data_IF_472955695623
#
_entry.id   IF_472955695623
#
_cell.length_a   1.000
_cell.length_b   1.000
_cell.length_c   1.000
_cell.angle_alpha   90.00
_cell.angle_beta   90.00
_cell.angle_gamma   90.00
#
_symmetry.space_group_name_H-M   'P 1'
#
loop_
_entity.id
_entity.type
_entity.pdbx_description
1 polymer ?
#
# COMPACT_ATOMS: atom_id res chain seq x y z
N UNK A 1 7.81 -1.95 -11.40
CA UNK A 1 7.66 -2.91 -10.77
C UNK A 1 8.77 -2.97 -9.64
N UNK A 2 8.81 -3.67 -8.53
CA UNK A 2 10.08 -4.02 -7.51
C UNK A 2 10.75 -4.95 -8.07
N UNK A 3 12.39 -4.95 -8.23
CA UNK A 3 13.08 -5.41 -8.50
C UNK A 3 13.51 -7.25 -7.64
N UNK A 4 12.67 -7.27 -6.51
CA UNK A 4 12.67 -8.41 -5.94
C UNK A 4 11.61 -9.55 -6.12
N UNK A 5 10.33 -8.54 -6.86
CA UNK A 5 9.28 -9.12 -7.50
C UNK A 5 9.35 -10.02 -8.07
N UNK A 6 10.01 -8.90 -9.50
CA UNK A 6 10.52 -10.08 -10.90
C UNK A 6 11.38 -11.07 -10.64
N UNK A 7 12.46 -10.81 -9.25
CA UNK A 7 13.54 -12.05 -9.25
C UNK A 7 13.08 -13.29 -9.08
N UNK A 8 11.82 -12.91 -7.84
CA UNK A 8 11.01 -14.22 -7.47
C UNK A 8 9.95 -14.59 -8.47
N UNK A 9 9.21 -13.91 -9.44
CA UNK A 9 8.48 -14.57 -9.96
C UNK A 9 9.11 -15.28 -11.26
N UNK A 10 10.62 -14.70 -11.70
CA UNK A 10 11.36 -15.42 -12.83
C UNK A 10 12.24 -16.64 -12.27
N UNK A 11 11.84 -16.92 -11.25
CA UNK A 11 12.42 -18.24 -10.25
C UNK A 11 11.38 -19.15 -10.05
N UNK A 12 10.00 -19.05 -10.49
CA UNK A 12 8.90 -19.53 -10.21
C UNK A 12 9.09 -20.73 -11.75
N UNK A 13 8.81 -21.92 -11.25
CA UNK A 13 8.54 -23.11 -12.34
C UNK A 13 7.49 -22.79 -13.12
N UNK A 14 7.90 -23.07 -14.84
CA UNK A 14 6.66 -22.78 -15.51
C UNK A 14 5.55 -23.29 -15.81
N UNK A 15 5.34 -24.70 -14.71
CA UNK A 15 4.19 -24.63 -14.28
C UNK A 15 3.46 -23.97 -13.40
N UNK A 16 4.12 -23.06 -12.71
CA UNK A 16 3.45 -22.26 -11.99
C UNK A 16 2.82 -21.01 -12.30
N UNK A 17 3.56 -20.39 -13.84
CA UNK A 17 3.33 -19.02 -14.08
C UNK A 17 2.33 -18.53 -14.78
N UNK A 18 1.10 -19.67 -14.47
CA UNK A 18 -0.20 -18.88 -14.87
C UNK A 18 -1.17 -18.28 -13.94
N UNK A 19 -1.83 -17.56 -14.67
CA UNK A 19 -2.43 -17.09 -13.89
C UNK A 19 -3.49 -17.12 -12.54
N UNK A 20 -3.67 -18.31 -12.72
CA UNK A 20 -4.43 -18.99 -11.77
C UNK A 20 -3.98 -19.52 -10.56
N UNK A 21 -2.31 -19.62 -10.96
CA UNK A 21 -1.22 -20.56 -9.82
C UNK A 21 -1.06 -19.05 -8.69
N UNK A 22 -1.12 -19.97 -7.81
CA UNK A 22 -1.03 -18.61 -6.38
C UNK A 22 0.87 -18.54 -6.35
N UNK A 23 0.84 -17.12 -6.28
CA UNK A 23 2.26 -16.69 -6.73
C UNK A 23 3.16 -16.58 -5.63
N UNK A 24 2.70 -17.14 -4.34
CA UNK A 24 3.81 -17.55 -3.11
C UNK A 24 3.61 -19.11 -2.39
N UNK A 25 4.36 -19.72 -3.65
CA UNK A 25 4.37 -21.03 -3.52
C UNK A 25 4.86 -21.64 -1.42
N UNK A 26 4.29 -22.87 -1.49
CA UNK A 26 4.39 -23.28 0.11
C UNK A 26 6.24 -23.63 -0.32
N UNK A 27 6.77 -24.69 0.80
CA UNK A 27 8.24 -24.60 0.93
C UNK A 27 8.07 -26.28 1.01
N UNK A 28 8.90 -27.09 0.35
CA UNK A 28 9.06 -28.24 -0.30
C UNK A 28 10.02 -28.83 1.57
N UNK A 29 9.04 -29.16 2.53
CA UNK A 29 10.47 -29.77 3.45
C UNK A 29 10.56 -31.21 3.71
N UNK A 30 10.40 -31.80 2.55
CA UNK A 30 10.77 -33.33 2.45
C UNK A 30 12.45 -33.19 2.78
N UNK A 31 12.84 -34.38 3.35
CA UNK A 31 14.06 -34.69 3.91
C UNK A 31 15.29 -34.41 2.29
N UNK A 32 16.10 -33.86 2.78
CA UNK A 32 17.33 -34.11 1.62
C UNK A 32 17.47 -35.18 0.89
N UNK A 33 17.39 -35.21 -0.26
CA UNK A 33 17.50 -36.60 -1.14
C UNK A 33 16.23 -37.36 -1.70
N UNK A 34 15.09 -36.82 -1.01
CA UNK A 34 13.73 -37.42 -1.48
C UNK A 34 13.09 -36.31 -2.78
N UNK A 35 13.62 -34.90 -2.01
CA UNK A 35 12.11 -33.90 -2.58
C UNK A 35 13.01 -33.64 -3.99
N UNK A 36 12.06 -33.94 -5.16
CA UNK A 36 12.37 -33.30 -6.99
C UNK A 36 12.32 -32.09 -7.01
N UNK A 37 11.62 -31.53 -5.87
CA UNK A 37 11.26 -29.49 -6.49
C UNK A 37 11.29 -29.01 -5.05
N UNK A 38 12.12 -27.92 -5.15
CA UNK A 38 12.27 -27.04 -3.58
C UNK A 38 10.67 -26.62 -3.33
N UNK A 39 9.27 -26.68 -3.95
CA UNK A 39 8.78 -25.97 -3.84
C UNK A 39 7.22 -27.47 -3.97
N UNK A 40 6.00 -26.73 -3.31
CA UNK A 40 4.73 -27.00 -2.98
C UNK A 40 4.07 -26.56 -4.48
N UNK A 41 2.69 -27.36 -4.77
CA UNK A 41 2.11 -26.57 -6.28
C UNK A 41 0.32 -25.79 -5.16
N UNK A 42 0.89 -25.77 -4.03
CA UNK A 42 -0.28 -24.96 -3.13
C UNK A 42 0.34 -23.85 -2.31
N UNK A 43 -0.87 -22.60 -2.23
CA UNK A 43 -0.06 -21.09 -1.39
C UNK A 43 0.61 -21.74 0.00
N UNK A 44 1.54 -20.56 0.39
CA UNK A 44 1.83 -20.69 1.40
C UNK A 44 0.69 -21.08 2.04
N UNK A 45 0.40 -22.06 3.11
CA UNK A 45 -0.87 -22.65 4.06
C UNK A 45 -0.38 -22.19 5.54
N UNK A 46 -0.95 -22.07 6.34
CA UNK A 46 -0.58 -21.83 7.52
C UNK A 46 -0.56 -20.39 8.67
N UNK A 47 -1.67 -19.99 9.35
CA UNK A 47 -1.67 -19.02 10.34
C UNK A 47 -0.08 -18.76 10.62
N UNK A 48 0.88 -17.51 10.70
CA UNK A 48 1.72 -17.07 10.90
C UNK A 48 3.05 -17.54 10.35
N UNK A 49 2.93 -18.08 9.29
CA UNK A 49 4.23 -18.60 8.56
C UNK A 49 4.54 -17.67 7.67
N UNK A 50 4.02 -16.33 7.07
CA UNK A 50 4.61 -14.88 6.71
C UNK A 50 5.01 -14.10 7.83
N UNK A 51 4.12 -14.26 9.20
CA UNK A 51 5.21 -13.61 9.95
C UNK A 51 6.38 -14.02 10.66
N UNK A 52 6.54 -15.60 10.68
CA UNK A 52 7.72 -16.18 11.08
C UNK A 52 8.90 -15.86 9.57
N UNK A 53 8.16 -15.37 8.35
CA UNK A 53 9.61 -15.08 7.43
C UNK A 53 9.85 -13.87 7.42
N UNK A 54 9.31 -13.04 7.93
CA UNK A 54 9.34 -11.79 8.52
C UNK A 54 10.13 -11.61 9.43
N UNK A 55 9.67 -12.69 10.57
CA UNK A 55 10.79 -12.24 11.63
C UNK A 55 12.10 -12.65 11.12
N UNK A 56 12.03 -14.10 10.57
CA UNK A 56 14.04 -14.33 9.98
C UNK A 56 14.56 -13.31 9.40
N UNK A 57 13.98 -12.62 7.94
CA UNK A 57 14.09 -11.26 7.40
C UNK A 57 14.53 -10.42 8.04
N UNK A 58 13.98 -10.04 9.08
CA UNK A 58 14.37 -9.10 10.25
C UNK A 58 15.35 -9.55 11.41
N UNK A 59 15.72 -10.68 11.54
CA UNK A 59 17.04 -11.14 12.10
C UNK A 59 18.32 -11.27 11.26
N UNK A 60 18.06 -11.58 10.02
CA UNK A 60 19.17 -11.92 8.98
C UNK A 60 19.47 -10.01 8.62
N UNK A 61 18.35 -9.44 8.41
CA UNK A 61 18.62 -7.74 8.63
C UNK A 61 19.11 -6.82 9.33
N UNK A 62 19.55 -7.80 11.03
CA UNK A 62 20.55 -7.10 11.82
C UNK A 62 18.98 -6.26 12.57
N UNK A 63 17.97 -6.41 11.83
CA UNK A 63 16.93 -5.60 12.66
C UNK A 63 16.58 -5.57 14.14
N UNK A 64 16.39 -5.49 14.93
CA UNK A 64 16.57 -5.53 16.55
C UNK A 64 15.49 -5.26 17.38
N UNK A 65 14.10 -4.82 16.21
CA UNK A 65 12.81 -4.73 17.06
C UNK A 65 12.24 -6.22 17.02
N UNK A 66 11.72 -6.10 18.47
CA UNK A 66 11.28 -7.65 19.05
C UNK A 66 9.71 -7.43 18.22
N UNK A 67 9.35 -6.65 17.83
CA UNK A 67 7.67 -6.41 17.95
C UNK A 67 7.60 -5.98 16.35
N UNK A 68 8.59 -6.28 15.35
CA UNK A 68 8.37 -6.57 13.79
C UNK A 68 7.28 -7.67 13.64
N UNK A 69 6.26 -7.42 12.50
CA UNK A 69 5.37 -8.15 12.36
C UNK A 69 4.99 -7.68 10.94
N UNK A 70 3.74 -9.11 10.21
CA UNK A 70 3.09 -8.03 8.79
C UNK A 70 2.66 -6.51 9.25
N UNK A 71 1.90 -6.42 10.48
CA UNK A 71 1.31 -5.38 10.45
C UNK A 71 2.46 -3.91 10.76
N UNK A 72 3.41 -4.34 11.55
CA UNK A 72 4.38 -3.50 11.22
C UNK A 72 5.24 -2.82 9.51
N UNK A 73 5.35 -3.91 8.85
CA UNK A 73 5.20 -3.72 7.15
C UNK A 73 4.84 -2.45 7.05
N UNK A 74 2.74 -2.66 6.87
CA UNK A 74 2.22 -1.90 6.85
C UNK A 74 2.00 -0.67 7.28
N UNK A 75 2.11 -0.62 8.57
CA UNK A 75 2.16 0.78 8.88
C UNK A 75 3.40 1.78 8.34
N UNK A 76 4.57 1.20 8.21
CA UNK A 76 5.82 1.72 7.98
C UNK A 76 4.72 2.58 6.35
N UNK A 77 4.58 1.70 5.45
CA UNK A 77 4.09 1.62 4.40
C UNK A 77 3.04 2.82 4.06
N UNK A 78 2.21 2.85 5.11
CA UNK A 78 0.36 4.01 5.27
C UNK A 78 1.40 5.22 5.76
N UNK A 79 2.16 5.25 6.78
CA UNK A 79 3.12 6.49 7.10
C UNK A 79 3.92 7.31 6.03
N UNK A 80 4.64 6.24 5.22
CA UNK A 80 5.28 6.87 4.15
C UNK A 80 4.45 7.36 3.00
N UNK A 81 3.36 6.53 2.83
CA UNK A 81 2.61 7.73 1.97
C UNK A 81 1.84 8.60 2.08
N UNK A 82 1.90 8.78 3.82
CA UNK A 82 1.04 10.18 4.09
C UNK A 82 2.16 11.25 4.24
N UNK A 83 3.71 10.80 4.44
CA UNK A 83 4.68 11.70 4.51
C UNK A 83 4.87 12.09 3.66
N UNK A 84 4.93 11.73 2.44
CA UNK A 84 4.91 12.04 1.00
C UNK A 84 4.08 12.91 0.70
N UNK A 85 2.84 13.45 1.54
CA UNK A 85 1.67 13.98 0.94
C UNK A 85 0.97 13.71 -0.24
N UNK A 86 0.48 12.48 0.02
CA UNK A 86 -0.75 11.88 -0.60
C UNK A 86 -1.81 12.15 0.34
N UNK A 87 -2.96 12.29 -0.81
CA UNK A 87 -4.13 12.34 0.36
C UNK A 87 -5.02 11.38 1.00
N UNK A 88 -5.06 11.50 2.45
CA UNK A 88 -5.74 10.51 3.38
C UNK A 88 -6.81 9.42 2.56
N UNK A 89 -7.48 10.13 1.61
CA UNK A 89 -8.76 8.98 0.52
C UNK A 89 -7.99 8.25 -0.28
N UNK A 90 -6.63 8.81 -0.93
CA UNK A 90 -6.02 7.97 -1.89
C UNK A 90 -5.31 6.34 -0.86
N UNK A 91 -4.93 7.27 0.24
CA UNK A 91 -3.95 6.15 1.10
C UNK A 91 -5.04 5.42 1.39
N UNK A 92 -6.54 5.65 2.17
CA UNK A 92 -7.51 5.14 2.47
C UNK A 92 -7.88 4.04 1.30
N UNK A 93 -8.20 4.46 -0.22
CA UNK A 93 -8.42 3.46 -0.69
C UNK A 93 -7.45 2.69 -0.97
N UNK A 94 -5.92 2.66 -1.58
CA UNK A 94 -5.23 1.72 -1.44
C UNK A 94 -4.47 0.89 -0.63
N UNK A 95 -4.70 0.97 0.63
CA UNK A 95 -4.34 0.94 2.00
C UNK A 95 -5.75 -0.52 2.54
N UNK A 96 -6.86 -0.53 2.02
CA UNK A 96 -8.13 -1.27 2.02
C UNK A 96 -8.74 -0.25 4.08
N UNK A 97 -8.64 1.05 4.01
CA UNK A 97 -8.84 1.39 5.43
C UNK A 97 -10.65 1.77 5.35
N UNK A 98 -11.36 0.89 6.16
CA UNK A 98 -12.96 1.60 6.19
C UNK A 98 -13.02 2.48 6.67
N UNK A 99 -12.52 2.97 7.79
CA UNK A 99 -12.26 4.43 8.38
C UNK A 99 -11.33 5.55 8.13
N UNK A 100 -11.25 6.55 7.17
CA UNK A 100 -10.32 7.72 7.08
C UNK A 100 -9.82 8.07 8.28
N UNK A 101 -10.12 8.09 9.53
CA UNK A 101 -10.12 8.73 10.87
C UNK A 101 -8.87 7.85 11.86
N UNK A 102 -9.14 6.55 10.79
CA UNK A 102 -8.25 5.41 11.53
C UNK A 102 -6.52 6.07 10.65
N UNK A 103 -6.57 6.58 9.87
CA UNK A 103 -5.17 6.85 9.42
C UNK A 103 -4.78 7.76 9.50
N UNK A 104 -5.42 9.21 10.84
CA UNK A 104 -4.93 9.99 11.64
C UNK A 104 -3.60 9.51 12.43
N UNK A 105 -3.82 8.18 12.81
CA UNK A 105 -3.03 7.71 13.70
C UNK A 105 -1.54 7.26 13.44
N UNK A 106 -1.55 7.01 11.57
CA UNK A 106 -0.46 7.10 11.22
C UNK A 106 0.66 8.36 10.83
N UNK A 107 -0.43 9.73 10.94
CA UNK A 107 0.20 11.25 10.98
C UNK A 107 0.96 11.41 11.72
N UNK A 108 1.92 11.30 12.24
CA UNK A 108 2.81 11.37 13.43
C UNK A 108 3.87 12.53 12.93
N UNK A 109 4.45 13.62 13.43
CA UNK A 109 4.94 14.68 13.78
C UNK A 109 6.09 13.72 13.45
N UNK A 110 6.54 13.35 11.87
CA UNK A 110 8.20 13.15 11.51
C UNK A 110 8.91 14.20 11.59
N UNK A 111 10.07 13.69 11.89
CA UNK A 111 11.51 14.85 12.31
C UNK A 111 11.53 15.70 10.59
N UNK A 112 11.05 15.06 9.80
CA UNK A 112 10.89 16.37 8.22
C UNK A 112 9.81 16.98 8.65
N UNK A 113 8.61 16.92 9.15
CA UNK A 113 7.68 17.44 9.25
C UNK A 113 7.58 18.32 10.31
N UNK A 114 8.65 18.08 11.29
CA UNK A 114 8.85 18.93 12.55
C UNK A 114 9.43 20.08 12.04
N UNK A 115 10.62 19.64 11.41
CA UNK A 115 11.48 20.99 10.61
C UNK A 115 10.84 21.68 9.78
N UNK A 116 9.74 21.35 9.05
CA UNK A 116 8.90 21.82 8.05
C UNK A 116 8.22 22.98 9.28
N UNK A 117 7.44 22.90 10.21
CA UNK A 117 6.97 23.26 11.12
C UNK A 117 7.84 23.80 12.01
N UNK A 118 9.00 24.00 12.23
CA UNK A 118 9.77 24.64 12.75
C UNK A 118 9.66 25.66 12.52
N UNK A 119 11.00 25.70 10.93
CA UNK A 119 10.88 26.36 9.85
C UNK A 119 9.64 27.73 9.40
N UNK A 120 8.41 27.12 9.72
CA UNK A 120 7.38 28.28 8.97
C UNK A 120 7.27 28.78 10.56
N UNK A 121 7.41 28.75 11.61
CA UNK A 121 7.41 29.27 12.75
C UNK A 121 8.61 30.41 13.17
N UNK A 122 9.75 30.10 12.87
CA UNK A 122 10.81 30.48 12.94
C UNK A 122 10.75 32.11 12.08
N UNK A 123 9.46 32.07 11.13
CA UNK A 123 9.31 33.28 10.58
C UNK A 123 10.08 33.68 8.75
N UNK A 124 11.22 32.40 8.80
CA UNK A 124 11.92 32.91 7.36
C UNK A 124 10.79 32.18 6.05
N UNK A 125 9.68 32.44 6.04
CA UNK A 125 8.80 32.09 5.34
C UNK A 125 9.02 33.04 3.62
N UNK A 126 9.75 32.25 2.82
CA UNK A 126 9.45 32.61 1.60
C UNK A 126 8.87 31.31 1.15
N UNK A 127 7.39 31.10 0.21
CA UNK A 127 6.74 30.35 -0.22
C UNK A 127 5.76 29.48 0.98
N UNK A 128 4.38 29.97 0.64
CA UNK A 128 3.00 29.72 1.12
C UNK A 128 2.76 28.08 0.86
N UNK A 129 2.88 27.34 2.04
CA UNK A 129 2.15 25.73 2.29
C UNK A 129 0.74 25.79 2.45
N UNK A 130 -0.05 25.86 1.81
CA UNK A 130 -1.66 25.90 2.53
C UNK A 130 -1.61 24.60 3.33
N UNK A 131 -1.72 24.79 4.78
CA UNK A 131 -2.59 23.79 5.61
C UNK A 131 -4.09 23.37 5.34
N UNK A 132 -4.05 22.31 5.49
CA UNK A 132 -5.99 21.77 4.98
C UNK A 132 -6.33 21.85 6.73
N UNK A 133 -7.03 23.34 7.21
CA UNK A 133 -7.52 22.69 8.48
C UNK A 133 -8.63 22.26 8.70
N UNK A 134 -8.82 20.87 8.95
CA UNK A 134 -10.44 20.75 9.13
C UNK A 134 -10.92 21.08 10.57
N UNK A 135 -11.86 21.63 9.99
CA UNK A 135 -12.63 22.43 10.81
C UNK A 135 -13.69 21.41 11.14
N UNK A 136 -13.25 20.46 12.74
CA UNK A 136 -14.43 19.42 12.94
C UNK A 136 -15.59 20.79 13.56
N UNK A 137 -16.80 20.59 12.84
CA UNK A 137 -17.93 21.29 13.23
C UNK A 137 -18.87 19.95 13.73
N UNK A 138 -18.93 20.23 15.21
CA UNK A 138 -20.08 19.52 15.92
C UNK A 138 -21.29 20.10 15.88
N UNK A 139 -22.10 19.37 14.76
CA UNK A 139 -23.30 19.97 14.69
C UNK A 139 -24.16 18.57 14.51
N UNK A 140 -25.03 18.36 15.52
CA UNK A 140 -25.86 16.61 15.86
C UNK A 140 -27.17 17.32 15.12
N UNK A 141 -27.61 16.31 13.91
CA UNK A 141 -29.42 16.49 13.11
C UNK A 141 -29.34 18.04 12.29
N UNK A 142 -29.29 17.24 10.84
CA UNK A 142 -30.56 17.78 9.69
C UNK A 142 -30.11 17.16 8.69
N UNK A 143 -31.08 16.79 8.00
CA UNK A 143 -31.18 15.96 6.60
C UNK A 143 -30.55 16.31 5.56
N UNK A 144 -30.39 15.24 4.66
CA UNK A 144 -29.72 14.69 3.34
C UNK A 144 -30.16 15.44 2.41
N UNK A 145 -29.64 16.63 1.54
CA UNK A 145 -29.69 16.87 0.46
C UNK A 145 -28.64 16.32 -0.74
N UNK A 146 -28.60 15.29 -1.68
CA UNK A 146 -27.83 14.71 -2.34
C UNK A 146 -27.96 15.74 -3.75
N UNK A 147 -27.40 16.43 -3.94
CA UNK A 147 -27.15 16.97 -5.11
C UNK A 147 -26.26 16.36 -5.89
N UNK A 148 -26.38 15.87 -7.05
CA UNK A 148 -25.25 14.86 -7.43
C UNK A 148 -24.20 15.49 -9.19
N UNK A 149 -23.22 15.61 -8.41
CA UNK A 149 -22.04 16.12 -9.43
C UNK A 149 -20.92 15.32 -9.38
N UNK A 150 -21.30 13.67 -9.56
CA UNK A 150 -20.52 12.59 -9.37
C UNK A 150 -20.52 11.68 -10.91
N UNK A 151 -21.57 12.20 -11.59
CA UNK A 151 -22.19 11.57 -12.71
C UNK A 151 -20.96 12.07 -13.87
N UNK A 152 -20.75 13.13 -14.13
CA UNK A 152 -20.13 14.48 -15.35
C UNK A 152 -18.50 13.85 -15.10
N UNK A 153 -17.92 13.19 -14.04
CA UNK A 153 -16.28 13.14 -14.27
C UNK A 153 -16.33 11.59 -14.83
N UNK A 154 -17.40 10.24 -14.79
CA UNK A 154 -16.78 9.09 -15.04
C UNK A 154 -17.44 9.17 -15.94
N UNK A 155 -18.54 10.04 -16.60
CA UNK A 155 -18.20 9.99 -18.03
C UNK A 155 -17.13 10.34 -18.64
N UNK A 156 -17.02 11.17 -18.57
CA UNK A 156 -15.63 12.03 -19.43
C UNK A 156 -14.57 11.12 -19.14
N UNK A 157 -14.13 10.34 -18.27
CA UNK A 157 -12.91 9.50 -18.23
C UNK A 157 -13.17 8.07 -18.99
N UNK A 158 -14.66 7.67 -19.47
CA UNK A 158 -15.62 6.46 -20.01
C UNK A 158 -14.99 7.11 -21.73
N UNK A 159 -15.00 8.51 -22.12
CA UNK A 159 -15.19 8.69 -23.64
C UNK A 159 -13.74 9.16 -23.56
N UNK A 160 -12.87 9.21 -22.89
CA UNK A 160 -11.41 9.48 -23.37
C UNK A 160 -10.87 7.75 -23.57
N UNK A 161 -10.99 6.70 -22.46
CA UNK A 161 -10.81 5.22 -22.40
C UNK A 161 -11.43 5.35 -23.96
N UNK A 162 -12.35 5.23 -24.57
CA UNK A 162 -13.24 4.84 -25.68
C UNK A 162 -11.86 5.39 -27.12
N UNK A 163 -12.04 6.46 -27.13
CA UNK A 163 -11.31 7.31 -28.02
C UNK A 163 -9.69 6.85 -28.10
N UNK A 164 -9.33 6.48 -27.35
CA UNK A 164 -8.18 5.39 -27.20
C UNK A 164 -8.00 4.08 -27.62
N UNK A 165 -8.56 3.49 -27.58
CA UNK A 165 -8.90 1.65 -27.80
C UNK A 165 -9.50 2.05 -29.54
N UNK A 166 -9.93 2.96 -30.13
CA UNK A 166 -10.25 2.82 -31.45
C UNK A 166 -9.10 3.46 -32.61
N UNK A 167 -7.60 4.21 -31.60
CA UNK A 167 -6.44 4.68 -32.63
C UNK A 167 -5.42 3.16 -33.26
N UNK A 168 -5.78 2.20 -31.92
CA UNK A 168 -5.01 1.27 -32.35
C UNK A 168 -5.46 -0.27 -33.42
N UNK A 169 -6.62 0.18 -34.26
CA UNK A 169 -7.31 -1.15 -35.19
C UNK A 169 -7.23 -0.85 -35.97
N UNK A 170 -6.38 0.42 -36.60
CA UNK A 170 -6.21 0.87 -38.00
C UNK A 170 -4.51 1.01 -38.74
N UNK A 171 -3.98 0.32 -37.64
CA UNK A 171 -2.44 0.07 -38.12
C UNK A 171 -1.85 -1.61 -38.55
#
# INVERSE_FOLDING_TARGET
MSLIILQYKNHRPQEMQNDTSPFYLGINHSKKGKAVTWYKNMPIRGEGKLRTLMKTAATKANITDKKLTNHSGRRTAVTRLIEEGLPLTVVQQHTGHKNIQSLLSYQKNSLKKQKEIAHVLDGSSSESVSIQTVKVNQNKDLKVQVVPQIKTTMQKLLNLKIQQCSFHREL
#
